data_IF_228526063117
#
_entry.id   IF_228526063117
#
_cell.length_a   1.000
_cell.length_b   1.000
_cell.length_c   1.000
_cell.angle_alpha   90.00
_cell.angle_beta   90.00
_cell.angle_gamma   90.00
#
_symmetry.space_group_name_H-M   'P 1'
#
loop_
_entity.id
_entity.type
_entity.pdbx_description
1 polymer ?
#
# COMPACT_ATOMS: atom_id res chain seq x y z
N UNK A 1 -11.69 -11.83 20.45
CA UNK A 1 -10.88 -9.93 20.56
C UNK A 1 -9.73 -10.14 21.60
N UNK A 2 -8.96 -9.30 20.94
CA UNK A 2 -7.53 -9.23 21.38
C UNK A 2 -7.89 -8.53 22.70
N UNK A 3 -6.77 -8.89 23.90
CA UNK A 3 -6.33 -8.15 24.86
C UNK A 3 -6.46 -6.40 24.80
N UNK A 4 -5.89 -6.05 24.10
CA UNK A 4 -5.58 -4.74 23.27
C UNK A 4 -7.38 -3.80 22.83
N UNK A 5 -7.97 -4.51 22.27
CA UNK A 5 -9.56 -3.93 22.43
C UNK A 5 -9.92 -4.41 23.84
N UNK A 6 -10.20 -4.88 24.55
CA UNK A 6 -10.96 -5.00 25.62
C UNK A 6 -10.08 -4.10 26.55
N UNK A 7 -9.12 -3.75 26.52
CA UNK A 7 -8.41 -2.30 27.29
C UNK A 7 -8.80 -0.80 26.70
N UNK A 8 -8.89 -1.06 25.42
CA UNK A 8 -9.69 0.63 24.62
C UNK A 8 -11.10 0.18 25.02
N UNK A 9 -11.72 -0.76 24.81
CA UNK A 9 -13.11 -0.32 25.43
C UNK A 9 -13.42 -0.04 27.18
N UNK A 10 -12.29 -0.75 27.84
CA UNK A 10 -12.29 -0.53 29.31
C UNK A 10 -11.70 1.41 29.54
N UNK A 11 -11.02 1.62 29.02
CA UNK A 11 -10.70 3.61 28.75
C UNK A 11 -11.68 4.13 28.58
N UNK A 12 -11.95 3.80 27.32
CA UNK A 12 -13.76 4.27 26.71
C UNK A 12 -14.98 4.29 28.00
N UNK A 13 -15.39 2.75 28.49
CA UNK A 13 -15.80 3.38 29.82
C UNK A 13 -15.53 3.74 30.95
N UNK A 14 -15.08 3.64 31.47
CA UNK A 14 -13.84 4.63 32.50
C UNK A 14 -14.26 5.92 32.14
N UNK A 15 -13.94 6.52 31.13
CA UNK A 15 -14.17 7.99 30.45
C UNK A 15 -15.75 8.03 30.58
N UNK A 16 -16.61 7.27 30.89
CA UNK A 16 -18.41 7.59 31.06
C UNK A 16 -19.06 6.95 29.63
N UNK A 17 -18.50 6.68 28.56
CA UNK A 17 -18.73 6.16 27.45
C UNK A 17 -19.91 5.03 28.13
N UNK A 18 -21.26 5.54 27.41
CA UNK A 18 -22.03 3.79 27.84
C UNK A 18 -21.60 2.70 26.68
N UNK A 19 -21.45 1.92 27.37
CA UNK A 19 -21.06 0.09 26.54
C UNK A 19 -22.09 0.34 25.54
N UNK A 20 -23.18 -0.05 25.39
CA UNK A 20 -24.18 0.18 24.66
C UNK A 20 -23.98 0.83 23.25
N UNK A 21 -22.93 2.40 23.35
CA UNK A 21 -22.63 2.82 22.34
C UNK A 21 -21.31 3.24 21.84
N UNK A 22 -20.73 2.06 22.31
CA UNK A 22 -19.48 1.56 21.86
C UNK A 22 -19.64 0.82 20.20
N UNK A 23 -18.95 1.29 19.49
CA UNK A 23 -18.65 0.62 18.10
C UNK A 23 -17.57 0.06 17.91
N UNK A 24 -16.98 -1.30 17.62
CA UNK A 24 -15.76 -2.09 17.55
C UNK A 24 -15.73 -2.50 16.12
N UNK A 25 -14.45 -2.09 15.61
CA UNK A 25 -14.20 -2.96 14.68
C UNK A 25 -13.20 -3.91 14.47
N UNK A 26 -13.30 -5.08 14.62
CA UNK A 26 -12.08 -6.30 14.84
C UNK A 26 -11.28 -6.72 13.55
N UNK A 27 -10.03 -7.12 13.50
CA UNK A 27 -9.26 -8.19 12.85
C UNK A 27 -9.22 -7.32 11.37
N UNK A 28 -9.93 -6.18 10.90
CA UNK A 28 -9.77 -5.56 9.50
C UNK A 28 -8.22 -5.11 8.97
N UNK A 29 -8.60 -5.72 7.70
CA UNK A 29 -6.98 -4.64 7.57
C UNK A 29 -6.96 -3.54 7.14
N UNK A 30 -6.22 -3.02 7.53
CA UNK A 30 -6.13 -1.59 7.34
C UNK A 30 -6.18 -0.86 5.67
N UNK A 31 -5.98 -1.89 5.10
CA UNK A 31 -6.50 -1.22 3.53
C UNK A 31 -7.61 -0.95 3.06
N UNK A 32 -8.78 -1.68 3.90
CA UNK A 32 -10.50 -1.38 3.74
C UNK A 32 -10.89 -0.01 4.25
N UNK A 33 -11.50 0.93 4.03
CA UNK A 33 -11.40 2.38 4.31
C UNK A 33 -12.53 2.03 5.37
N UNK A 34 -13.10 3.45 6.29
CA UNK A 34 -13.71 3.09 7.30
C UNK A 34 -15.11 2.84 7.24
N UNK A 35 -15.39 3.50 5.66
CA UNK A 35 -16.78 3.87 5.31
C UNK A 35 -17.56 2.05 4.92
N UNK A 36 -16.38 1.05 4.56
CA UNK A 36 -16.78 -0.38 4.71
C UNK A 36 -16.78 -0.97 5.68
N UNK A 37 -16.67 -0.60 6.98
CA UNK A 37 -16.35 -1.12 8.30
C UNK A 37 -17.82 -1.23 8.45
N UNK A 38 -18.32 -2.45 9.35
CA UNK A 38 -19.56 -2.89 9.88
C UNK A 38 -19.91 -1.63 11.18
N UNK A 39 -18.42 -1.65 12.06
CA UNK A 39 -18.84 -0.73 13.20
C UNK A 39 -19.02 0.65 12.92
N UNK A 40 -17.70 1.28 12.33
CA UNK A 40 -17.70 2.82 11.56
C UNK A 40 -19.52 2.71 10.72
N UNK A 41 -19.48 2.12 10.14
CA UNK A 41 -20.97 2.34 9.53
C UNK A 41 -22.37 2.18 10.48
N UNK A 42 -21.91 1.62 11.20
CA UNK A 42 -23.22 1.50 12.59
C UNK A 42 -22.95 2.58 13.56
N UNK A 43 -21.78 3.32 13.75
CA UNK A 43 -21.42 4.58 14.47
C UNK A 43 -21.90 5.61 13.86
N UNK A 44 -21.84 5.93 12.29
CA UNK A 44 -22.47 6.78 11.69
C UNK A 44 -24.03 6.99 11.57
N UNK A 45 -24.58 5.53 11.44
CA UNK A 45 -25.91 5.41 11.92
C UNK A 45 -26.80 5.88 12.89
N UNK A 46 -25.93 5.54 14.32
CA UNK A 46 -26.46 5.95 15.23
C UNK A 46 -26.16 7.57 15.60
N UNK A 47 -25.24 8.42 14.85
CA UNK A 47 -24.81 10.04 15.48
C UNK A 47 -25.90 10.61 14.19
N UNK A 48 -26.48 9.73 13.40
CA UNK A 48 -27.65 10.30 12.18
C UNK A 48 -28.95 10.26 13.31
N UNK A 49 -29.31 9.05 13.71
CA UNK A 49 -30.41 8.77 14.66
C UNK A 49 -30.49 9.43 15.71
N UNK A 50 -29.86 9.98 16.43
CA UNK A 50 -29.39 10.48 18.11
C UNK A 50 -29.06 11.77 17.83
N UNK A 51 -29.16 12.71 18.98
CA UNK A 51 -28.78 13.46 19.21
C UNK A 51 -26.82 13.19 19.63
N UNK A 52 -25.95 13.34 19.23
CA UNK A 52 -24.77 13.08 19.58
C UNK A 52 -24.05 14.06 19.02
N UNK A 53 -23.34 14.62 20.38
CA UNK A 53 -22.17 16.02 20.32
C UNK A 53 -20.59 15.76 20.27
N UNK A 54 -20.23 14.47 20.73
CA UNK A 54 -18.77 13.92 20.70
C UNK A 54 -18.93 12.25 20.50
N UNK A 55 -17.71 12.22 19.67
CA UNK A 55 -17.13 10.93 19.42
C UNK A 55 -15.96 10.80 20.11
N UNK A 56 -15.91 9.92 20.90
CA UNK A 56 -14.57 9.29 21.50
C UNK A 56 -13.45 8.71 21.05
N UNK A 57 -12.25 8.49 21.11
CA UNK A 57 -11.51 7.61 20.54
C UNK A 57 -9.95 7.12 21.33
N UNK A 58 -9.73 6.14 21.60
CA UNK A 58 -8.54 6.21 22.13
C UNK A 58 -7.65 6.50 21.37
N UNK A 59 -7.22 6.57 20.16
CA UNK A 59 -6.12 7.66 19.59
C UNK A 59 -7.09 7.78 18.09
N UNK A 60 -6.45 8.95 17.40
CA UNK A 60 -6.83 9.33 16.69
C UNK A 60 -6.66 7.84 15.32
N UNK A 61 -5.81 7.02 15.30
CA UNK A 61 -5.40 6.18 14.09
C UNK A 61 -6.53 4.95 14.49
N UNK A 62 -6.97 4.82 15.55
CA UNK A 62 -8.21 3.96 15.47
C UNK A 62 -9.67 4.53 14.38
N UNK A 63 -9.69 4.99 14.04
CA UNK A 63 -10.65 5.88 13.41
C UNK A 63 -10.31 5.11 11.48
N UNK A 64 -9.58 4.98 11.08
CA UNK A 64 -8.59 4.63 9.93
C UNK A 64 -7.92 3.22 9.96
N UNK A 65 -7.88 2.92 8.93
CA UNK A 65 -6.52 2.02 8.53
C UNK A 65 -4.88 2.22 7.75
N UNK A 66 -4.85 4.22 7.61
CA UNK A 66 -3.94 4.74 7.29
C UNK A 66 -4.34 6.31 7.73
N UNK A 67 -3.17 7.13 7.75
CA UNK A 67 -3.68 8.67 8.53
C UNK A 67 -4.71 8.99 7.48
N UNK A 68 -4.12 8.93 6.34
CA UNK A 68 -5.32 9.53 4.91
C UNK A 68 -7.07 9.45 5.48
N UNK A 69 -7.02 8.12 5.77
CA UNK A 69 -8.01 7.29 6.49
C UNK A 69 -8.73 7.99 7.30
N UNK A 70 -7.91 8.05 8.59
CA UNK A 70 -8.15 8.72 9.73
C UNK A 70 -8.68 10.66 9.85
N UNK A 71 -8.28 11.00 8.79
CA UNK A 71 -8.17 12.41 8.26
C UNK A 71 -9.67 12.53 7.47
N UNK A 72 -10.07 11.10 6.91
CA UNK A 72 -11.26 11.20 6.12
C UNK A 72 -12.20 11.23 6.72
N UNK A 73 -12.12 10.16 7.63
CA UNK A 73 -13.48 9.68 8.71
C UNK A 73 -13.40 10.80 9.95
N UNK A 74 -12.56 11.51 10.52
CA UNK A 74 -12.76 13.03 11.07
C UNK A 74 -13.68 14.04 10.70
N UNK A 75 -13.24 14.32 9.29
CA UNK A 75 -13.95 15.38 8.52
C UNK A 75 -15.07 14.53 8.29
N UNK A 76 -15.36 13.21 7.93
CA UNK A 76 -16.93 13.24 7.54
C UNK A 76 -17.47 13.19 9.05
N UNK A 77 -17.24 12.46 10.23
CA UNK A 77 -17.92 12.92 11.80
C UNK A 77 -17.78 14.25 11.79
N UNK A 78 -17.07 15.44 11.65
CA UNK A 78 -17.29 17.15 11.96
C UNK A 78 -18.39 17.23 10.97
N UNK A 79 -18.60 16.86 9.79
CA UNK A 79 -19.31 17.37 8.78
C UNK A 79 -20.98 16.95 9.27
N UNK A 80 -20.77 15.89 10.36
CA UNK A 80 -22.68 15.98 11.04
C UNK A 80 -22.79 16.62 11.97
N UNK A 81 -21.83 17.80 12.73
CA UNK A 81 -22.10 18.36 13.43
C UNK A 81 -21.07 17.91 14.77
N UNK A 82 -20.55 16.54 14.36
CA UNK A 82 -20.30 16.24 15.73
C UNK A 82 -18.71 16.54 15.70
N UNK A 83 -17.73 16.67 17.34
CA UNK A 83 -16.66 16.42 17.29
C UNK A 83 -15.82 15.45 18.01
N UNK A 84 -15.08 14.75 17.36
CA UNK A 84 -13.90 13.83 17.61
C UNK A 84 -12.72 14.20 19.14
N UNK A 85 -12.71 13.68 19.82
CA UNK A 85 -12.04 13.68 20.89
C UNK A 85 -10.71 12.45 20.92
N UNK A 86 -10.02 12.78 20.62
CA UNK A 86 -8.87 11.27 21.56
C UNK A 86 -8.45 11.33 22.74
N UNK A 87 -8.86 10.52 23.54
CA UNK A 87 -8.35 9.72 24.96
C UNK A 87 -6.80 9.76 24.91
N UNK A 88 -5.87 9.67 24.58
CA UNK A 88 -4.78 9.74 24.28
C UNK A 88 -4.11 10.57 24.62
N UNK A 89 -2.98 10.55 26.15
CA UNK A 89 -2.26 11.38 26.40
C UNK A 89 -1.40 12.58 25.52
N UNK A 90 -0.98 11.51 24.52
CA UNK A 90 0.06 12.01 23.30
C UNK A 90 -0.19 12.39 22.54
N UNK A 91 -1.84 13.03 22.54
CA UNK A 91 -2.42 13.59 21.45
C UNK A 91 -3.22 14.73 22.38
N UNK A 92 -3.24 14.94 23.17
CA UNK A 92 -3.68 16.37 23.66
C UNK A 92 -3.65 17.58 23.21
N UNK A 93 -2.84 17.76 21.76
CA UNK A 93 -3.05 18.67 21.02
C UNK A 93 -4.02 18.50 20.13
N UNK A 94 -4.84 17.43 20.14
CA UNK A 94 -5.98 17.09 19.23
C UNK A 94 -7.49 17.90 20.22
N UNK A 95 -7.19 17.51 21.07
CA UNK A 95 -8.67 17.98 21.93
C UNK A 95 -8.78 19.21 22.28
N UNK A 96 -8.27 20.52 21.49
CA UNK A 96 -8.45 21.58 21.54
C UNK A 96 -9.40 22.09 21.03
N UNK A 97 -9.71 23.59 20.93
CA UNK A 97 -10.60 24.52 20.30
C UNK A 97 -11.03 23.96 19.09
N UNK A 98 -12.35 23.25 18.26
CA UNK A 98 -12.68 22.78 17.32
C UNK A 98 -12.00 23.42 16.16
N UNK A 99 -12.23 25.03 16.41
CA UNK A 99 -12.26 25.63 15.19
C UNK A 99 -10.84 25.76 14.64
N UNK A 100 -9.68 24.59 14.81
CA UNK A 100 -8.28 25.28 15.02
C UNK A 100 -8.03 23.60 14.29
N UNK A 101 -9.45 22.49 14.48
CA UNK A 101 -8.92 21.16 14.03
C UNK A 101 -8.97 21.47 12.05
N UNK A 102 -9.81 22.31 11.21
CA UNK A 102 -9.49 21.96 9.69
C UNK A 102 -8.09 22.84 9.66
N UNK A 103 -6.82 23.54 10.56
CA UNK A 103 -6.03 24.05 10.11
C UNK A 103 -5.01 22.85 10.38
N UNK A 104 -5.14 21.99 11.57
CA UNK A 104 -4.77 20.46 12.12
C UNK A 104 -4.73 19.55 11.22
N UNK A 105 -5.83 19.74 10.53
CA UNK A 105 -6.16 18.58 9.39
C UNK A 105 -4.92 18.75 8.19
N UNK A 106 -5.40 19.71 8.04
CA UNK A 106 -4.74 20.48 6.51
C UNK A 106 -3.48 20.47 6.95
N UNK A 107 -2.13 20.79 7.47
CA UNK A 107 -0.68 20.55 8.69
C UNK A 107 -0.30 19.03 8.49
N UNK A 108 -1.39 18.13 9.01
CA UNK A 108 -1.36 16.56 9.15
C UNK A 108 -1.30 15.88 7.85
N UNK A 109 -2.22 16.16 6.70
CA UNK A 109 -2.45 15.73 5.88
C UNK A 109 -1.25 16.24 4.87
N UNK A 110 -0.88 17.59 4.86
CA UNK A 110 0.44 17.82 4.02
C UNK A 110 1.71 17.24 4.73
N UNK A 111 1.71 17.02 5.98
CA UNK A 111 3.30 16.29 7.05
C UNK A 111 3.45 14.62 6.12
N UNK A 112 2.05 14.36 6.06
CA UNK A 112 1.75 12.55 5.17
C UNK A 112 2.05 12.44 4.38
N UNK A 113 1.57 13.77 3.18
CA UNK A 113 2.22 13.57 1.48
C UNK A 113 3.77 13.90 1.86
N UNK A 114 3.95 14.35 2.37
CA UNK A 114 5.78 15.22 2.37
C UNK A 114 6.34 13.68 2.57
N UNK A 115 6.15 12.96 3.55
CA UNK A 115 6.52 11.97 4.05
C UNK A 115 7.13 11.04 3.17
N UNK A 116 5.62 10.26 2.30
CA UNK A 116 5.09 9.44 0.78
C UNK A 116 6.21 10.03 0.18
N UNK A 117 6.35 11.32 -0.39
CA UNK A 117 7.23 12.00 -1.36
C UNK A 117 8.61 11.54 -1.09
N UNK A 118 9.13 11.58 0.54
CA UNK A 118 10.54 11.16 0.68
C UNK A 118 10.83 9.85 0.76
N UNK A 119 9.79 8.99 1.04
CA UNK A 119 10.02 7.64 0.86
C UNK A 119 10.26 7.31 -0.76
N UNK A 120 8.93 7.50 -1.66
CA UNK A 120 9.30 7.72 -3.00
C UNK A 120 10.82 8.07 -3.39
N UNK A 121 11.42 9.67 -3.12
CA UNK A 121 12.54 9.76 -3.84
C UNK A 121 13.78 8.91 -2.63
N UNK A 122 13.64 8.56 -1.62
CA UNK A 122 14.87 7.32 -1.32
C UNK A 122 14.92 5.99 -2.05
N UNK A 123 13.46 5.86 -2.37
CA UNK A 123 13.08 4.34 -3.34
C UNK A 123 14.00 4.68 -4.57
N UNK A 124 13.67 5.76 -5.30
CA UNK A 124 14.50 6.24 -6.39
C UNK A 124 15.91 6.48 -6.49
N UNK A 125 16.60 7.18 -5.81
CA UNK A 125 17.78 7.48 -5.42
C UNK A 125 18.35 5.67 -5.24
N UNK A 126 17.69 5.05 -4.75
CA UNK A 126 18.52 3.73 -4.60
C UNK A 126 18.57 3.05 -5.91
N UNK A 127 17.80 2.64 -6.74
CA UNK A 127 17.48 2.58 -7.77
C UNK A 127 18.24 2.93 -9.08
N UNK A 128 18.18 4.20 -8.77
CA UNK A 128 19.44 4.92 -9.41
C UNK A 128 20.86 4.63 -9.09
N UNK A 129 21.57 4.78 -8.06
CA UNK A 129 22.65 4.07 -7.97
C UNK A 129 22.74 3.07 -8.10
N UNK A 130 21.97 1.78 -7.64
CA UNK A 130 22.03 0.37 -8.23
C UNK A 130 22.29 0.34 -9.92
N UNK A 131 21.48 0.79 -10.47
CA UNK A 131 21.80 1.08 -11.92
C UNK A 131 23.25 1.76 -12.48
N UNK A 132 23.74 2.43 -11.70
CA UNK A 132 24.85 3.30 -12.01
C UNK A 132 26.40 2.08 -11.58
N UNK A 133 25.97 1.31 -10.29
CA UNK A 133 26.73 -0.20 -10.34
C UNK A 133 26.95 -1.27 -10.88
N UNK A 134 25.81 -0.93 -12.03
CA UNK A 134 25.74 -1.76 -13.17
C UNK A 134 24.59 -3.20 -12.67
N UNK A 135 23.74 -3.08 -11.54
CA UNK A 135 22.87 -3.96 -10.90
C UNK A 135 21.99 -3.99 -11.66
N UNK A 136 21.57 -5.49 -12.03
CA UNK A 136 19.95 -5.56 -12.28
C UNK A 136 18.89 -4.81 -11.67
N UNK A 137 17.83 -4.13 -11.28
CA UNK A 137 17.00 -3.56 -10.73
C UNK A 137 15.78 -4.15 -10.98
N UNK A 138 15.09 -4.44 -10.68
CA UNK A 138 13.24 -5.66 -10.80
C UNK A 138 13.28 -6.88 -10.64
N UNK A 139 12.84 -7.55 -11.41
CA UNK A 139 12.10 -9.09 -11.38
C UNK A 139 13.87 -9.76 -12.24
N UNK A 140 14.62 -10.75 -11.13
CA UNK A 140 15.62 -11.38 -11.83
C UNK A 140 15.45 -12.04 -13.14
N UNK A 141 16.40 -11.78 -13.91
CA UNK A 141 16.58 -12.37 -14.95
C UNK A 141 17.29 -13.82 -14.94
N UNK A 142 16.14 -14.92 -15.33
CA UNK A 142 16.76 -16.13 -15.40
C UNK A 142 17.15 -16.48 -16.91
N UNK A 143 18.44 -17.30 -17.03
CA UNK A 143 19.01 -17.31 -18.14
C UNK A 143 18.60 -18.49 -18.89
N UNK A 144 18.51 -17.96 -19.93
CA UNK A 144 18.09 -19.21 -20.55
C UNK A 144 19.21 -19.86 -21.66
N UNK A 145 19.71 -20.95 -22.16
CA UNK A 145 20.90 -21.79 -21.91
C UNK A 145 20.17 -21.80 -23.82
N UNK A 146 21.02 -20.51 -24.90
CA UNK A 146 20.33 -20.90 -26.24
C UNK A 146 20.87 -21.70 -27.01
N UNK A 147 22.04 -22.60 -26.32
CA UNK A 147 22.53 -23.18 -27.11
C UNK A 147 21.87 -24.71 -26.94
N UNK A 148 21.62 -24.58 -25.75
CA UNK A 148 20.78 -25.87 -25.27
C UNK A 148 19.21 -25.73 -25.96
N UNK A 149 18.18 -24.64 -25.64
CA UNK A 149 17.49 -24.81 -26.62
C UNK A 149 17.08 -24.78 -28.58
N UNK A 150 18.61 -24.25 -28.45
CA UNK A 150 19.15 -24.55 -30.44
C UNK A 150 18.60 -26.94 -30.96
N UNK A 151 19.83 -26.89 -29.30
CA UNK A 151 20.32 -28.70 -29.94
C UNK A 151 18.53 -29.81 -29.77
N UNK A 152 17.67 -29.08 -28.79
CA UNK A 152 16.63 -29.49 -28.67
C UNK A 152 15.32 -29.21 -30.07
N UNK A 153 15.13 -27.95 -30.82
CA UNK A 153 14.89 -27.47 -31.84
C UNK A 153 15.37 -28.29 -32.93
N UNK A 154 16.69 -28.49 -33.23
CA UNK A 154 17.08 -29.43 -34.04
C UNK A 154 16.54 -30.71 -34.13
N UNK A 155 16.57 -31.45 -33.15
CA UNK A 155 15.56 -32.57 -32.44
C UNK A 155 14.18 -32.94 -32.87
N UNK A 156 13.92 -31.51 -33.35
CA UNK A 156 12.63 -31.49 -34.41
C UNK A 156 11.43 -31.04 -32.99
N UNK A 157 11.70 -30.82 -31.62
CA UNK A 157 11.15 -30.30 -30.81
C UNK A 157 10.23 -29.25 -31.25
N UNK A 158 9.14 -28.81 -31.00
CA UNK A 158 7.90 -27.78 -31.13
C UNK A 158 9.04 -26.52 -29.68
N UNK A 159 8.55 -24.81 -30.17
CA UNK A 159 9.02 -24.20 -28.91
C UNK A 159 8.08 -24.39 -27.66
N UNK A 160 7.03 -25.02 -28.04
CA UNK A 160 5.86 -25.21 -27.05
C UNK A 160 6.37 -26.17 -25.68
N UNK A 161 6.98 -26.79 -26.49
CA UNK A 161 7.68 -28.28 -25.19
C UNK A 161 8.95 -28.08 -24.95
N UNK A 162 10.03 -27.58 -25.47
CA UNK A 162 11.06 -26.96 -24.89
C UNK A 162 10.78 -25.86 -24.10
N UNK A 163 10.01 -24.66 -24.01
CA UNK A 163 9.24 -24.19 -22.74
C UNK A 163 9.48 -24.91 -21.69
N UNK A 164 8.65 -26.00 -21.77
CA UNK A 164 7.75 -26.92 -20.74
C UNK A 164 9.31 -27.37 -20.01
N UNK A 165 10.45 -27.96 -21.27
CA UNK A 165 11.63 -29.09 -20.26
C UNK A 165 11.88 -28.06 -19.80
N UNK A 166 12.63 -26.53 -20.40
CA UNK A 166 13.66 -25.83 -19.55
C UNK A 166 12.97 -24.92 -18.42
N UNK A 167 11.57 -25.20 -18.19
CA UNK A 167 10.62 -24.57 -16.89
C UNK A 167 10.24 -23.05 -17.14
N UNK A 168 10.75 -22.73 -18.54
CA UNK A 168 10.14 -21.51 -18.98
C UNK A 168 8.97 -20.72 -19.26
N UNK A 169 7.73 -20.23 -18.89
CA UNK A 169 6.78 -19.99 -19.86
C UNK A 169 6.83 -19.54 -21.57
N UNK A 170 6.17 -20.17 -22.08
CA UNK A 170 6.23 -20.21 -23.36
C UNK A 170 6.74 -18.48 -24.20
N UNK A 171 5.41 -17.40 -23.65
CA UNK A 171 5.57 -16.45 -23.94
C UNK A 171 7.15 -15.63 -23.41
N UNK A 172 7.43 -16.10 -22.70
CA UNK A 172 9.12 -15.48 -22.31
C UNK A 172 10.28 -15.90 -23.43
N UNK A 173 9.68 -17.25 -23.26
CA UNK A 173 11.03 -18.08 -24.86
C UNK A 173 11.27 -17.57 -25.75
N UNK A 174 9.43 -16.54 -26.76
CA UNK A 174 9.54 -16.89 -27.49
C UNK A 174 9.85 -14.92 -27.92
N UNK A 175 9.68 -14.70 -26.24
CA UNK A 175 9.87 -12.89 -26.38
C UNK A 175 11.39 -12.54 -26.44
N UNK A 176 11.94 -14.08 -25.91
CA UNK A 176 13.46 -13.40 -25.31
C UNK A 176 13.84 -13.98 -27.16
N UNK A 177 13.62 -15.05 -27.50
CA UNK A 177 14.42 -15.31 -28.73
C UNK A 177 14.86 -14.57 -29.64
N UNK A 178 13.30 -13.38 -29.71
CA UNK A 178 13.38 -12.21 -31.02
C UNK A 178 14.18 -11.25 -30.66
N UNK A 179 14.81 -10.99 -29.20
CA UNK A 179 16.14 -10.15 -29.03
C UNK A 179 17.18 -10.76 -28.83
N UNK A 180 17.42 -11.99 -28.33
CA UNK A 180 18.76 -12.90 -29.35
C UNK A 180 18.76 -12.92 -30.21
N UNK A 181 18.24 -12.66 -31.31
CA UNK A 181 18.05 -13.19 -33.30
C UNK A 181 18.40 -11.82 -32.93
N UNK A 182 18.05 -10.75 -32.60
CA UNK A 182 18.30 -9.28 -33.11
C UNK A 182 19.88 -8.52 -32.59
N UNK A 183 20.09 -9.24 -31.24
CA UNK A 183 21.41 -9.43 -30.69
C UNK A 183 22.50 -10.00 -31.38
N UNK A 184 22.29 -11.44 -32.48
CA UNK A 184 23.52 -11.71 -32.99
C UNK A 184 23.39 -11.03 -34.47
N UNK A 185 22.23 -10.19 -35.31
CA UNK A 185 22.48 -9.72 -36.45
C UNK A 185 23.45 -9.00 -36.30
N UNK A 186 23.31 -7.88 -35.15
CA UNK A 186 24.42 -6.96 -34.96
C UNK A 186 25.97 -7.26 -34.29
N UNK A 187 26.05 -8.29 -34.48
CA UNK A 187 27.27 -9.01 -34.49
C UNK A 187 28.69 -9.79 -35.53
N UNK A 188 27.82 -9.09 -36.67
CA UNK A 188 28.94 -10.00 -38.16
C UNK A 188 29.85 -9.21 -38.12
N UNK A 189 30.63 -10.16 -38.07
CA UNK A 189 32.57 -9.48 -38.24
C UNK A 189 32.00 -8.95 -40.00
N UNK A 190 32.89 -7.61 -40.25
CA UNK A 190 32.95 -7.31 -41.57
C UNK A 190 34.06 -8.46 -42.51
N UNK A 191 33.47 -8.69 -43.47
CA UNK A 191 34.16 -9.58 -44.31
C UNK A 191 34.45 -8.64 -45.22
N UNK A 192 35.97 -8.39 -45.22
CA UNK A 192 37.19 -8.12 -46.45
C UNK A 192 36.44 -7.48 -47.44
N UNK A 193 37.01 -6.09 -48.15
CA UNK A 193 37.78 -5.73 -48.60
C UNK A 193 38.93 -5.19 -48.55
N UNK A 194 40.19 -6.35 -48.93
CA UNK A 194 41.08 -6.09 -49.92
C UNK A 194 41.02 -6.01 -51.50
N UNK A 195 41.63 -4.38 -51.65
CA UNK A 195 42.59 -4.19 -52.71
C UNK A 195 43.14 -2.71 -52.14
#
# INVERSE_FOLDING_TARGET
MSEDEQDQIRLLATYGVNVANIFVDCNIPGSVPPSRREGFTRMISFIRDHFVTHVYTCELDRLGGNPADALCAIRDIGHLGVCVQSLSPHESWWNCDPSIHPLIIHVMAWCARQEHESRIERTRAGIRKARSEGKHCGRPFREIDWLYVESLHEKGMNYRKIAETISVPYITLIRRKKHHLRNMGDSSPGQGMVQ
#
